data_IF_796488037639
#
_entry.id   IF_796488037639
#
_cell.length_a   1.000
_cell.length_b   1.000
_cell.length_c   1.000
_cell.angle_alpha   90.00
_cell.angle_beta   90.00
_cell.angle_gamma   90.00
#
_symmetry.space_group_name_H-M   'P 1'
#
loop_
_entity.id
_entity.type
_entity.pdbx_description
1 polymer ?
#
# COMPACT_ATOMS: atom_id res chain seq x y z
N UNK A 1 3.62 1.02 -28.18
CA UNK A 1 3.31 2.12 -27.24
C UNK A 1 2.40 3.29 -28.15
N UNK A 2 0.95 3.75 -27.03
CA UNK A 2 -0.07 4.93 -27.37
C UNK A 2 1.08 6.30 -27.54
N UNK A 3 0.57 7.13 -27.82
CA UNK A 3 1.18 8.24 -27.45
C UNK A 3 1.15 9.42 -26.03
N UNK A 4 0.46 8.64 -25.22
CA UNK A 4 0.32 8.98 -23.74
C UNK A 4 1.30 8.09 -23.15
N UNK A 5 1.72 6.85 -23.50
CA UNK A 5 2.87 6.16 -22.77
C UNK A 5 4.26 7.07 -23.01
N UNK A 6 4.14 8.06 -24.31
CA UNK A 6 5.22 8.49 -24.32
C UNK A 6 5.90 9.99 -23.44
N UNK A 7 4.26 10.62 -23.32
CA UNK A 7 3.95 11.49 -22.59
C UNK A 7 4.60 11.46 -21.67
N UNK A 8 3.91 9.88 -20.42
CA UNK A 8 4.15 9.65 -19.12
C UNK A 8 5.86 9.60 -19.05
N UNK A 9 5.81 8.82 -19.90
CA UNK A 9 7.67 8.38 -19.67
C UNK A 9 8.83 9.78 -19.53
N UNK A 10 8.70 10.70 -20.23
CA UNK A 10 9.00 11.73 -20.38
C UNK A 10 8.38 12.70 -19.22
N UNK A 11 7.65 12.64 -18.98
CA UNK A 11 7.25 13.48 -18.09
C UNK A 11 8.14 12.38 -16.34
N UNK A 12 7.96 11.68 -15.87
CA UNK A 12 9.16 10.76 -15.11
C UNK A 12 10.37 11.19 -15.36
N UNK A 13 11.25 11.17 -16.56
CA UNK A 13 12.63 11.43 -16.22
C UNK A 13 12.66 13.38 -16.67
N UNK A 14 11.57 14.06 -16.89
CA UNK A 14 11.51 15.65 -16.16
C UNK A 14 12.07 15.28 -14.40
N UNK A 15 10.76 14.78 -14.23
CA UNK A 15 10.39 14.72 -12.85
C UNK A 15 12.06 14.40 -11.69
N UNK A 16 12.39 13.35 -12.57
CA UNK A 16 13.95 12.53 -12.04
C UNK A 16 15.06 13.38 -12.13
N UNK A 17 14.95 14.50 -13.55
CA UNK A 17 15.94 15.44 -13.22
C UNK A 17 15.77 16.85 -12.24
N UNK A 18 14.32 17.12 -11.86
CA UNK A 18 14.36 17.87 -10.66
C UNK A 18 14.68 18.04 -9.63
N UNK A 19 14.64 16.39 -9.16
CA UNK A 19 15.51 16.20 -8.15
C UNK A 19 17.02 16.74 -8.03
N UNK A 20 17.58 16.79 -9.03
CA UNK A 20 18.89 17.30 -8.82
C UNK A 20 18.67 19.00 -8.68
N UNK A 21 17.99 19.93 -9.28
CA UNK A 21 17.93 21.63 -9.24
C UNK A 21 17.57 22.00 -7.65
N UNK A 22 17.72 22.88 -7.31
CA UNK A 22 17.61 23.89 -6.61
C UNK A 22 16.04 23.68 -6.58
N UNK A 23 15.78 24.63 -5.14
CA UNK A 23 13.75 24.59 -4.76
C UNK A 23 13.55 26.03 -6.30
N UNK A 24 13.86 26.19 -6.62
CA UNK A 24 13.64 26.85 -7.57
C UNK A 24 12.85 26.29 -8.91
N UNK A 25 12.91 25.20 -9.15
CA UNK A 25 12.21 23.89 -9.98
C UNK A 25 10.83 24.38 -9.41
N UNK A 26 10.36 24.37 -8.38
CA UNK A 26 8.80 24.07 -7.80
C UNK A 26 8.34 25.44 -7.94
N UNK A 27 9.26 26.19 -8.28
CA UNK A 27 8.59 27.91 -8.51
C UNK A 27 8.10 28.18 -10.22
N UNK A 28 8.72 26.86 -11.12
CA UNK A 28 7.93 27.48 -12.21
C UNK A 28 6.60 26.29 -12.10
N UNK A 29 6.32 25.36 -11.24
CA UNK A 29 5.26 24.39 -11.28
C UNK A 29 5.88 23.64 -12.52
N UNK A 30 7.04 23.37 -13.14
CA UNK A 30 7.28 22.07 -13.41
C UNK A 30 6.84 20.54 -13.20
N UNK A 31 7.02 20.47 -11.88
CA UNK A 31 6.27 19.09 -11.07
C UNK A 31 5.17 18.51 -11.08
N UNK A 32 4.70 19.81 -10.82
CA UNK A 32 3.27 19.71 -10.81
C UNK A 32 2.62 19.37 -11.79
N UNK A 33 2.51 19.65 -12.88
CA UNK A 33 2.74 19.45 -14.67
C UNK A 33 3.21 18.16 -15.13
N UNK A 34 4.00 17.70 -14.35
CA UNK A 34 4.63 16.80 -15.09
C UNK A 34 3.62 15.62 -14.39
N UNK A 35 3.59 16.02 -12.86
CA UNK A 35 2.33 14.81 -11.96
C UNK A 35 1.49 14.67 -12.45
N UNK A 36 0.96 15.87 -12.81
CA UNK A 36 -0.74 16.08 -13.50
C UNK A 36 -0.90 15.16 -14.86
N UNK A 37 0.20 15.61 -15.66
CA UNK A 37 0.81 14.82 -16.96
C UNK A 37 0.70 13.02 -16.69
N UNK A 38 1.64 12.78 -15.76
CA UNK A 38 1.46 11.53 -15.52
C UNK A 38 0.01 10.66 -14.88
N UNK A 39 -0.37 11.12 -14.27
CA UNK A 39 -1.95 10.95 -13.37
C UNK A 39 -3.04 11.04 -14.91
N UNK A 40 -3.20 11.73 -15.49
CA UNK A 40 -4.05 11.94 -16.53
C UNK A 40 -3.69 10.75 -17.37
N UNK A 41 -2.34 10.51 -17.52
CA UNK A 41 -2.28 9.62 -18.84
C UNK A 41 -2.44 8.01 -18.32
N UNK A 42 -1.74 8.03 -17.38
CA UNK A 42 -2.02 6.82 -16.85
C UNK A 42 -3.49 6.11 -16.65
N UNK A 43 -4.29 6.85 -15.70
CA UNK A 43 -5.56 6.78 -16.32
C UNK A 43 -6.34 6.38 -17.73
N UNK A 44 -6.05 7.34 -18.37
CA UNK A 44 -6.33 7.45 -20.08
C UNK A 44 -5.82 5.76 -20.29
N UNK A 45 -4.75 5.17 -20.14
CA UNK A 45 -4.13 4.35 -20.82
C UNK A 45 -5.33 3.10 -20.14
N UNK A 46 -5.43 2.89 -18.99
CA UNK A 46 -6.39 2.19 -18.32
C UNK A 46 -7.60 2.06 -19.05
N UNK A 47 -8.25 3.12 -18.78
CA UNK A 47 -9.46 3.04 -19.71
C UNK A 47 -9.39 2.13 -21.12
N UNK A 48 -8.33 2.55 -22.08
CA UNK A 48 -8.58 2.00 -23.49
C UNK A 48 -8.00 1.24 -23.02
N UNK A 49 -6.93 0.57 -22.04
CA UNK A 49 -6.81 -1.43 -22.02
C UNK A 49 -8.16 -1.89 -21.53
N UNK A 50 -8.98 -0.92 -20.52
CA UNK A 50 -9.74 -1.86 -19.92
C UNK A 50 -11.06 -2.22 -21.00
N UNK A 51 -10.86 -0.83 -21.78
CA UNK A 51 -12.36 -1.02 -23.37
C UNK A 51 -12.17 -2.13 -24.23
N UNK A 52 -10.33 -2.23 -24.40
CA UNK A 52 -10.17 -3.21 -25.34
C UNK A 52 -10.69 -4.65 -24.64
N UNK A 53 -10.58 -4.82 -23.47
CA UNK A 53 -10.77 -6.45 -22.75
C UNK A 53 -12.22 -6.45 -23.08
N UNK A 54 -13.16 -5.63 -23.07
CA UNK A 54 -14.00 -5.84 -23.01
C UNK A 54 -14.87 -6.45 -24.38
N UNK A 55 -13.91 -5.97 -25.64
CA UNK A 55 -14.79 -5.99 -26.70
C UNK A 55 -13.90 -7.74 -27.10
N UNK A 56 -13.21 -8.13 -26.33
CA UNK A 56 -13.12 -9.69 -26.12
C UNK A 56 -13.70 -10.62 -25.69
N UNK A 57 -14.85 -11.08 -25.92
CA UNK A 57 -15.66 -12.35 -25.76
C UNK A 57 -14.73 -13.69 -25.29
N UNK A 58 -13.99 -13.79 -25.12
CA UNK A 58 -13.37 -14.99 -24.85
C UNK A 58 -13.01 -15.13 -23.27
N UNK A 59 -13.31 -16.66 -22.81
CA UNK A 59 -13.30 -17.91 -21.60
C UNK A 59 -11.81 -17.98 -21.68
N UNK A 60 -10.88 -16.49 -21.27
CA UNK A 60 -9.60 -17.03 -21.02
C UNK A 60 -9.34 -16.48 -19.31
N UNK A 61 -9.36 -17.30 -18.39
CA UNK A 61 -9.31 -17.00 -17.00
C UNK A 61 -8.28 -16.50 -16.62
N UNK A 62 -7.04 -17.12 -17.02
CA UNK A 62 -5.63 -17.52 -16.99
C UNK A 62 -4.64 -16.58 -17.50
N UNK A 63 -4.63 -15.42 -17.86
CA UNK A 63 -4.08 -14.26 -18.10
C UNK A 63 -4.20 -12.91 -17.47
N UNK A 64 -4.75 -12.85 -16.54
CA UNK A 64 -5.01 -11.19 -15.69
C UNK A 64 -4.01 -10.58 -14.88
N UNK A 65 -2.58 -11.52 -15.27
CA UNK A 65 -1.78 -11.46 -13.85
C UNK A 65 -0.28 -11.42 -14.70
N UNK A 66 0.38 -10.53 -15.65
CA UNK A 66 1.39 -10.27 -15.86
C UNK A 66 1.88 -9.11 -16.61
N UNK A 67 1.11 -7.97 -17.30
CA UNK A 67 1.81 -6.91 -17.67
C UNK A 67 2.02 -5.90 -16.13
N UNK A 68 2.62 -6.17 -15.13
CA UNK A 68 2.72 -5.07 -14.53
C UNK A 68 2.84 -4.36 -15.36
N UNK A 69 2.28 -2.81 -15.25
CA UNK A 69 1.75 -1.37 -15.24
C UNK A 69 3.55 -1.04 -16.00
N UNK A 70 3.44 -0.80 -17.05
CA UNK A 70 5.15 -0.57 -17.78
C UNK A 70 5.59 0.66 -16.88
N UNK A 71 4.76 1.90 -16.57
CA UNK A 71 4.93 2.92 -15.71
C UNK A 71 5.76 2.49 -13.74
N UNK A 72 5.15 1.37 -13.58
CA UNK A 72 5.50 0.74 -12.52
C UNK A 72 6.72 0.91 -12.30
N UNK A 73 7.68 0.12 -13.43
CA UNK A 73 8.94 0.51 -12.92
C UNK A 73 9.49 1.81 -13.34
N UNK A 74 9.01 2.50 -14.27
CA UNK A 74 9.71 3.89 -14.75
C UNK A 74 9.46 5.29 -13.27
N UNK A 75 8.13 4.87 -12.42
CA UNK A 75 8.14 5.79 -11.21
C UNK A 75 9.21 5.31 -10.14
N UNK A 76 9.45 3.75 -10.05
CA UNK A 76 10.35 3.76 -8.98
C UNK A 76 11.54 4.01 -8.71
N UNK A 77 12.14 5.04 -9.76
CA UNK A 77 13.17 5.42 -9.99
C UNK A 77 13.28 6.95 -9.18
N UNK A 78 11.99 7.12 -8.94
CA UNK A 78 11.71 8.68 -8.53
C UNK A 78 11.85 8.19 -6.86
N UNK A 79 12.43 9.44 -6.41
CA UNK A 79 13.36 10.23 -5.05
C UNK A 79 11.11 9.82 -4.06
N UNK A 80 11.38 9.44 -2.86
CA UNK A 80 9.69 9.27 -2.27
C UNK A 80 9.18 10.30 -1.91
N UNK A 81 9.22 11.40 -2.60
CA UNK A 81 8.72 12.73 -2.41
C UNK A 81 7.83 13.32 -3.66
N UNK A 82 8.79 12.58 -4.84
CA UNK A 82 8.14 13.12 -5.66
C UNK A 82 6.78 11.20 -6.11
N UNK A 83 7.54 10.79 -5.85
CA UNK A 83 6.52 9.22 -5.94
C UNK A 83 5.21 9.39 -5.14
N UNK A 84 5.04 9.75 -4.23
CA UNK A 84 4.11 10.11 -3.22
C UNK A 84 3.24 10.99 -3.88
N UNK A 85 3.79 12.27 -4.33
CA UNK A 85 2.94 13.13 -5.15
C UNK A 85 2.31 12.56 -6.15
N UNK A 86 2.63 11.44 -6.99
CA UNK A 86 2.59 11.22 -8.14
C UNK A 86 1.42 10.16 -7.62
N UNK A 87 1.64 9.22 -6.49
CA UNK A 87 1.10 8.32 -6.31
C UNK A 87 -0.88 8.87 -5.85
N UNK A 88 -0.34 10.09 -5.12
CA UNK A 88 -1.88 10.73 -4.71
C UNK A 88 -2.45 11.20 -5.79
N UNK A 89 -1.70 11.89 -6.71
CA UNK A 89 -2.83 12.59 -7.92
C UNK A 89 -2.85 11.43 -8.64
N UNK A 90 -2.37 10.24 -9.20
CA UNK A 90 -2.98 8.62 -9.72
C UNK A 90 -4.14 8.51 -8.96
N UNK A 91 -4.39 8.60 -8.04
CA UNK A 91 -5.39 8.48 -6.87
C UNK A 91 -6.53 9.31 -7.08
N UNK A 92 -6.13 10.22 -7.16
CA UNK A 92 -7.31 11.63 -7.51
C UNK A 92 -7.77 11.43 -8.54
N UNK A 93 -7.19 11.02 -9.86
CA UNK A 93 -7.40 10.61 -11.18
C UNK A 93 -8.17 9.80 -11.07
N UNK A 94 -8.55 8.79 -10.82
CA UNK A 94 -9.01 7.13 -11.04
C UNK A 94 -8.14 6.40 -11.37
N UNK A 95 -7.11 6.44 -11.74
CA UNK A 95 -5.74 5.30 -11.33
C UNK A 95 -6.39 3.81 -10.18
N UNK A 96 -6.74 2.36 -11.32
CA UNK A 96 -6.90 1.66 -10.03
C UNK A 96 -6.17 1.43 -9.07
N UNK A 97 -6.87 0.89 -7.99
CA UNK A 97 -6.34 0.30 -6.34
C UNK A 97 -5.46 -0.82 -6.46
N UNK A 98 -5.58 -1.52 -7.40
CA UNK A 98 -4.54 -2.65 -7.39
C UNK A 98 -3.24 -2.09 -8.30
N UNK A 99 -3.44 -1.12 -9.21
CA UNK A 99 -2.21 -0.79 -9.92
C UNK A 99 -1.57 -0.03 -8.97
N UNK A 100 -2.22 0.72 -7.95
CA UNK A 100 -1.13 1.60 -7.19
C UNK A 100 -0.72 0.36 -6.30
N UNK A 101 -1.55 -0.38 -5.44
CA UNK A 101 -0.79 -1.75 -4.88
C UNK A 101 0.40 -1.91 -5.61
N UNK A 102 0.08 -2.47 -6.91
CA UNK A 102 1.31 -3.29 -7.41
C UNK A 102 2.61 -2.12 -7.93
N UNK A 103 2.42 -0.91 -7.70
CA UNK A 103 3.27 0.31 -7.92
C UNK A 103 4.12 0.52 -6.72
N UNK A 104 3.10 0.22 -5.13
CA UNK A 104 3.87 0.66 -4.41
C UNK A 104 4.54 -0.38 -3.62
N UNK A 105 4.28 -2.36 -3.47
CA UNK A 105 4.72 -2.94 -3.52
C UNK A 105 6.47 -3.12 -4.82
N UNK A 106 6.69 -2.43 -5.60
CA UNK A 106 7.51 -2.61 -6.80
C UNK A 106 8.15 -1.31 -6.36
N UNK A 107 7.74 -0.43 -5.92
CA UNK A 107 8.95 0.97 -5.11
C UNK A 107 9.63 0.33 -3.70
N UNK A 108 8.33 -0.61 -2.96
CA UNK A 108 9.05 -1.23 -1.75
C UNK A 108 10.31 -1.88 -1.85
N UNK A 109 10.28 -3.13 -2.99
CA UNK A 109 11.21 -4.07 -3.44
C UNK A 109 12.00 -3.29 -3.43
N UNK A 110 12.01 -2.37 -4.62
CA UNK A 110 13.57 -1.68 -4.88
C UNK A 110 14.33 -0.56 -4.19
N UNK A 111 13.58 -0.09 -3.49
CA UNK A 111 13.84 0.81 -2.52
C UNK A 111 14.27 0.01 -0.96
N UNK A 112 14.05 -0.87 -0.58
CA UNK A 112 14.25 -1.48 1.07
C UNK A 112 15.46 -3.17 0.53
N UNK A 113 15.20 -3.88 -0.52
CA UNK A 113 15.83 -5.00 -1.15
C UNK A 113 16.96 -5.12 -0.03
N UNK A 114 18.07 -4.19 -0.05
CA UNK A 114 19.29 -4.49 0.52
C UNK A 114 19.17 -4.80 2.15
N UNK A 115 17.72 -4.64 3.03
CA UNK A 115 17.68 -5.52 4.27
C UNK A 115 17.49 -6.06 4.48
N UNK A 116 16.85 -7.18 3.74
CA UNK A 116 16.55 -8.45 3.85
C UNK A 116 17.68 -9.31 3.54
N UNK A 117 18.47 -8.73 2.69
CA UNK A 117 19.65 -10.02 2.72
C UNK A 117 20.73 -9.80 3.55
N UNK A 118 20.86 -8.56 3.94
CA UNK A 118 21.49 -8.06 5.06
C UNK A 118 21.44 -8.73 6.42
N UNK A 119 20.33 -9.15 6.89
CA UNK A 119 20.00 -9.61 8.01
C UNK A 119 19.71 -10.90 8.41
N UNK A 120 19.20 -12.23 6.94
CA UNK A 120 18.96 -13.52 7.73
C UNK A 120 19.93 -14.15 7.59
N UNK A 121 20.86 -13.32 7.01
CA UNK A 121 22.40 -13.82 7.85
C UNK A 121 23.22 -13.59 8.66
N UNK A 122 23.10 -12.54 9.28
CA UNK A 122 23.45 -12.00 10.16
C UNK A 122 22.70 -10.62 11.04
N UNK A 123 22.57 -10.97 12.21
CA UNK A 123 21.73 -10.27 13.39
C UNK A 123 23.06 -9.19 14.34
N UNK A 124 24.14 -9.71 14.28
CA UNK A 124 25.51 -9.28 15.03
C UNK A 124 25.76 -8.08 14.05
N UNK A 125 25.11 -7.39 12.56
CA UNK A 125 25.74 -6.17 12.05
C UNK A 125 25.36 -5.02 12.62
N UNK A 126 24.31 -5.02 13.40
CA UNK A 126 23.07 -3.94 14.38
C UNK A 126 24.27 -2.55 14.81
N UNK A 127 24.76 -1.58 13.79
CA UNK A 127 25.24 -0.75 14.37
C UNK A 127 24.26 0.08 15.50
N UNK A 128 25.26 0.80 16.13
CA UNK A 128 23.88 1.31 17.41
C UNK A 128 23.42 2.82 17.35
N UNK A 129 23.82 3.35 15.69
CA UNK A 129 23.90 4.31 15.76
C UNK A 129 22.80 4.71 14.45
N UNK A 130 21.56 5.05 14.05
CA UNK A 130 20.62 5.32 13.24
C UNK A 130 22.01 5.79 11.88
N UNK A 131 22.41 5.35 10.61
CA UNK A 131 22.96 5.80 9.55
C UNK A 131 22.07 6.81 8.97
N UNK A 132 22.37 7.48 8.42
CA UNK A 132 21.81 8.57 7.89
C UNK A 132 21.09 7.81 6.28
N UNK A 133 21.12 6.69 5.97
CA UNK A 133 20.29 6.18 5.07
C UNK A 133 19.10 4.81 6.02
N UNK A 134 19.73 4.44 6.92
CA UNK A 134 18.18 4.26 7.98
C UNK A 134 17.27 5.10 8.26
N UNK A 135 17.49 6.48 8.77
CA UNK A 135 16.36 7.71 8.39
C UNK A 135 16.12 7.57 7.32
N UNK A 136 16.57 7.61 6.21
CA UNK A 136 15.83 7.81 4.97
C UNK A 136 15.08 6.57 4.16
N UNK A 137 15.49 5.63 5.13
CA UNK A 137 14.70 4.41 4.52
C UNK A 137 13.21 4.04 5.81
N UNK A 138 12.96 4.70 6.81
CA UNK A 138 12.21 4.71 7.53
C UNK A 138 10.77 5.61 7.43
N UNK A 139 11.83 6.95 6.42
CA UNK A 139 10.73 7.79 5.76
C UNK A 139 10.02 6.92 4.55
N UNK A 140 10.73 6.26 3.92
CA UNK A 140 10.29 5.18 2.92
C UNK A 140 9.20 4.26 3.49
N UNK A 141 9.48 3.95 4.59
CA UNK A 141 8.49 2.60 5.02
C UNK A 141 6.82 3.46 5.15
N UNK A 142 6.95 4.83 5.98
CA UNK A 142 6.24 5.23 6.89
C UNK A 142 5.28 6.14 5.44
N UNK A 143 6.21 6.57 4.19
CA UNK A 143 5.23 7.39 3.45
C UNK A 143 4.88 5.83 2.26
N UNK A 144 5.03 4.86 2.28
CA UNK A 144 4.73 3.45 1.10
C UNK A 144 2.85 3.34 2.38
N UNK A 145 3.38 3.09 3.74
CA UNK A 145 2.22 2.93 4.78
C UNK A 145 1.22 3.68 4.37
N UNK A 146 1.77 5.17 4.37
CA UNK A 146 0.53 6.43 4.28
C UNK A 146 -0.51 6.25 3.00
N UNK A 147 0.21 5.44 1.99
CA UNK A 147 -0.27 5.84 0.51
C UNK A 147 -0.68 4.23 0.15
N UNK A 148 -0.61 3.61 1.24
CA UNK A 148 -1.58 1.98 1.02
C UNK A 148 -3.00 2.16 1.34
N UNK A 149 -3.95 1.64 0.62
CA UNK A 149 -5.01 1.81 0.40
C UNK A 149 -6.12 1.36 1.33
N UNK A 150 -7.03 2.22 2.28
CA UNK A 150 -7.83 2.13 3.49
C UNK A 150 -8.71 0.68 3.51
N UNK A 151 -9.39 1.17 1.96
CA UNK A 151 -10.45 0.12 1.41
C UNK A 151 -10.61 -1.26 1.61
N UNK A 152 -11.20 -2.05 2.68
CA UNK A 152 -11.86 -3.82 2.54
C UNK A 152 -11.25 -4.40 1.39
N UNK A 153 -11.74 -3.53 0.34
CA UNK A 153 -11.67 -4.29 -1.64
C UNK A 153 -10.15 -3.88 -2.07
N UNK A 154 -9.33 -3.44 -0.97
CA UNK A 154 -7.63 -4.11 -1.92
C UNK A 154 -7.20 -4.52 -1.71
N UNK A 155 -6.63 -5.76 -2.47
CA UNK A 155 -5.79 -6.56 -2.72
C UNK A 155 -4.57 -6.66 -2.19
N UNK A 156 -4.22 -5.78 -0.97
CA UNK A 156 -2.78 -5.75 -0.86
C UNK A 156 -2.32 -7.84 0.41
N UNK A 157 -1.59 -8.13 -0.25
CA UNK A 157 -0.86 -9.43 0.58
C UNK A 157 -0.77 -9.66 1.44
N UNK A 158 -1.52 -10.58 2.62
CA UNK A 158 -0.66 -10.23 3.75
C UNK A 158 0.59 -10.51 4.48
N UNK A 159 1.67 -11.04 3.10
CA UNK A 159 2.40 -11.31 3.46
C UNK A 159 3.47 -10.07 2.94
N UNK A 160 3.03 -9.24 2.26
CA UNK A 160 3.64 -7.89 1.82
C UNK A 160 3.41 -7.47 3.49
N UNK A 161 2.24 -7.25 3.68
CA UNK A 161 1.64 -6.27 5.26
C UNK A 161 2.67 -6.97 6.36
N UNK A 162 3.29 -8.29 6.50
CA UNK A 162 4.19 -8.66 7.83
C UNK A 162 5.52 -8.16 7.34
N UNK A 163 5.83 -8.06 6.09
CA UNK A 163 7.06 -7.65 5.67
C UNK A 163 7.16 -6.42 5.85
N UNK A 164 6.16 -5.55 5.63
CA UNK A 164 6.31 -3.72 5.97
C UNK A 164 6.47 -3.76 7.26
N UNK A 165 5.75 -3.96 8.52
CA UNK A 165 5.36 -4.36 9.85
C UNK A 165 7.17 -4.64 10.31
N UNK A 166 7.86 -5.33 9.46
CA UNK A 166 9.35 -6.35 9.84
C UNK A 166 10.09 -4.62 9.61
N UNK A 167 10.25 -4.45 8.72
CA UNK A 167 10.47 -3.13 8.19
C UNK A 167 10.41 -1.98 8.90
N UNK A 168 9.64 -2.07 9.23
CA UNK A 168 9.11 -0.51 10.47
C UNK A 168 9.45 -0.89 11.80
N UNK A 169 9.59 -2.18 12.29
CA UNK A 169 10.53 -2.03 13.48
C UNK A 169 11.87 -2.25 13.21
N UNK A 170 12.62 -2.67 12.82
CA UNK A 170 13.70 -2.46 12.16
C UNK A 170 14.33 -1.31 12.08
N UNK A 171 13.84 -0.38 11.59
CA UNK A 171 14.29 0.96 10.86
C UNK A 171 13.70 2.08 12.03
N UNK A 172 12.97 1.30 12.79
CA UNK A 172 12.04 2.43 14.44
C UNK A 172 11.94 3.17 13.80
N UNK A 173 10.85 3.02 12.57
CA UNK A 173 9.87 4.05 12.02
C UNK A 173 8.72 4.30 13.20
N UNK A 174 8.13 5.16 12.91
CA UNK A 174 7.45 6.35 13.68
C UNK A 174 6.07 4.94 14.11
N UNK A 175 5.55 5.05 15.24
CA UNK A 175 4.89 4.30 16.58
C UNK A 175 3.41 3.85 15.66
N UNK A 176 3.16 5.07 14.93
CA UNK A 176 1.68 5.41 14.20
C UNK A 176 1.85 4.44 13.52
N UNK A 177 2.72 4.26 12.49
CA UNK A 177 3.13 3.66 10.76
C UNK A 177 2.97 2.08 11.61
N UNK A 178 3.41 1.57 12.64
CA UNK A 178 3.43 0.55 13.10
C UNK A 178 2.31 -0.39 13.79
N UNK A 179 1.47 0.78 14.63
CA UNK A 179 0.30 0.46 14.67
C UNK A 179 -0.86 0.34 13.78
N UNK A 180 -0.83 1.33 12.67
CA UNK A 180 -1.53 1.21 11.75
C UNK A 180 -1.37 -0.22 10.59
N UNK A 181 0.34 -0.90 10.62
CA UNK A 181 0.50 -2.21 9.99
C UNK A 181 -0.56 -3.20 10.84
N UNK A 182 -0.44 -3.23 11.81
CA UNK A 182 -0.98 -3.88 13.01
C UNK A 182 -2.39 -4.03 13.06
N UNK A 183 -2.81 -3.22 12.51
CA UNK A 183 -4.26 -2.87 12.86
C UNK A 183 -4.70 -3.08 11.28
N UNK A 184 -3.94 -3.34 10.59
CA UNK A 184 -4.51 -3.69 8.87
C UNK A 184 -4.08 -5.30 8.88
N UNK A 185 -3.16 -5.64 9.29
CA UNK A 185 -2.98 -6.97 9.33
C UNK A 185 -3.78 -7.76 10.32
N UNK A 186 -4.36 -7.30 11.76
CA UNK A 186 -5.50 -7.78 12.22
C UNK A 186 -6.66 -8.11 11.26
N UNK A 187 -7.28 -6.55 10.82
CA UNK A 187 -8.08 -6.87 9.90
C UNK A 187 -8.25 -7.93 8.73
N UNK A 188 -7.44 -8.52 8.91
CA UNK A 188 -7.54 -9.29 8.13
C UNK A 188 -6.90 -10.95 8.14
N UNK A 189 -6.84 -11.38 9.13
CA UNK A 189 -6.51 -12.23 10.35
C UNK A 189 -7.14 -13.32 9.82
N UNK A 190 -8.27 -13.70 9.40
CA UNK A 190 -8.76 -14.64 9.44
C UNK A 190 -8.68 -15.58 8.57
N UNK A 191 -7.85 -15.11 7.52
CA UNK A 191 -6.64 -15.68 6.15
C UNK A 191 -5.64 -16.15 6.66
N UNK A 192 -4.74 -16.43 7.57
CA UNK A 192 -3.65 -15.90 7.82
C UNK A 192 -3.38 -17.43 8.46
N UNK A 193 -2.10 -18.22 8.07
CA UNK A 193 -1.32 -19.35 8.32
C UNK A 193 -0.25 -19.03 9.74
N UNK A 194 -0.43 -19.44 10.80
CA UNK A 194 0.27 -19.48 12.34
C UNK A 194 2.09 -18.87 12.06
N UNK A 195 2.19 -19.39 10.40
CA UNK A 195 4.18 -19.12 10.41
C UNK A 195 4.40 -17.53 9.93
N UNK A 196 3.24 -17.07 9.80
CA UNK A 196 3.29 -15.59 9.14
C UNK A 196 3.22 -14.43 10.34
N UNK A 197 2.66 -15.03 11.50
CA UNK A 197 2.87 -14.34 13.10
C UNK A 197 4.22 -14.56 13.37
N UNK A 198 5.07 -14.69 13.04
CA UNK A 198 6.30 -15.08 13.79
C UNK A 198 7.41 -13.98 13.75
N UNK A 199 6.81 -12.70 13.70
CA UNK A 199 7.82 -11.56 13.79
C UNK A 199 8.84 -11.96 15.12
N UNK A 200 10.48 -11.93 14.07
CA UNK A 200 11.78 -11.72 14.69
C UNK A 200 11.70 -10.90 16.04
N UNK A 201 12.07 -11.08 17.20
CA UNK A 201 12.32 -9.63 18.29
C UNK A 201 13.61 -9.44 17.63
N UNK A 202 13.70 -7.66 16.93
CA UNK A 202 15.03 -7.10 16.81
C UNK A 202 15.85 -6.35 18.21
N UNK A 203 15.20 -6.55 19.09
CA UNK A 203 15.67 -6.29 20.25
C UNK A 203 16.45 -7.45 21.16
N UNK A 204 17.66 -7.78 21.32
CA UNK A 204 18.48 -8.51 22.19
C UNK A 204 18.13 -9.11 23.69
N UNK A 205 17.05 -10.22 23.94
CA UNK A 205 16.53 -10.32 24.96
C UNK A 205 15.42 -11.77 24.38
N UNK A 206 14.95 -12.40 26.01
CA UNK A 206 15.07 -13.72 25.90
C UNK A 206 14.31 -14.57 24.94
N UNK A 207 13.45 -13.95 24.26
CA UNK A 207 12.15 -14.30 23.14
C UNK A 207 12.92 -13.89 22.05
N UNK A 208 12.78 -15.49 21.10
CA UNK A 208 13.03 -15.12 19.68
C UNK A 208 12.19 -14.53 18.59
N UNK A 209 10.91 -13.83 19.32
CA UNK A 209 9.77 -13.46 18.72
C UNK A 209 9.72 -12.27 19.33
N UNK A 210 9.12 -11.01 18.68
CA UNK A 210 8.25 -9.87 19.33
C UNK A 210 6.48 -10.28 19.80
N UNK A 211 6.25 -10.53 20.69
CA UNK A 211 5.64 -11.50 21.49
C UNK A 211 4.59 -10.41 21.84
N UNK A 212 5.31 -8.95 21.97
CA UNK A 212 4.08 -8.02 22.57
C UNK A 212 3.27 -6.87 20.85
N UNK A 213 4.06 -7.60 19.82
CA UNK A 213 3.11 -7.21 18.63
C UNK A 213 2.51 -8.22 17.94
N UNK A 214 2.80 -9.60 18.70
CA UNK A 214 1.60 -10.42 18.18
C UNK A 214 0.47 -10.06 19.14
N UNK A 215 0.90 -10.41 20.32
CA UNK A 215 -0.30 -9.78 21.10
C UNK A 215 -1.17 -8.54 20.59
N UNK A 216 -0.57 -7.18 20.17
CA UNK A 216 -1.21 -6.10 19.62
C UNK A 216 -2.32 -6.25 18.61
N UNK A 217 -1.74 -7.63 17.59
CA UNK A 217 -2.76 -7.76 16.57
C UNK A 217 -3.62 -8.56 17.01
N UNK A 218 -3.80 -9.44 18.18
CA UNK A 218 -4.51 -10.52 18.25
C UNK A 218 -5.84 -9.04 19.01
N UNK A 219 -5.56 -8.47 19.80
CA UNK A 219 -6.13 -7.57 20.47
C UNK A 219 -7.09 -6.50 19.26
N UNK A 220 -6.50 -5.87 18.48
CA UNK A 220 -6.90 -5.42 17.40
C UNK A 220 -8.23 -6.56 16.78
N UNK A 221 -7.67 -7.56 16.51
CA UNK A 221 -8.12 -8.42 15.83
C UNK A 221 -9.57 -8.69 16.15
N UNK A 222 -9.64 -9.32 18.15
CA UNK A 222 -10.68 -9.74 18.54
C UNK A 222 -11.59 -8.49 18.37
N UNK A 223 -10.99 -7.02 18.85
CA UNK A 223 -11.80 -6.07 18.84
C UNK A 223 -12.74 -6.11 17.79
N UNK A 224 -12.11 -5.46 16.77
CA UNK A 224 -12.72 -5.80 14.82
C UNK A 224 -14.15 -7.05 15.18
N UNK A 225 -13.50 -7.87 15.59
CA UNK A 225 -14.51 -9.02 15.29
C UNK A 225 -16.25 -8.76 16.39
N UNK A 226 -15.25 -8.40 17.38
CA UNK A 226 -16.49 -7.85 18.55
C UNK A 226 -17.24 -6.48 17.61
N UNK A 227 -16.85 -5.50 17.23
CA UNK A 227 -17.34 -4.83 15.96
C UNK A 227 -17.59 -5.29 14.98
N UNK A 228 -18.16 -6.11 14.31
CA UNK A 228 -18.71 -6.82 13.71
C UNK A 228 -19.37 -7.29 14.05
N UNK A 229 -20.03 -8.14 15.09
CA UNK A 229 -21.09 -8.71 15.50
C UNK A 229 -22.17 -7.89 16.37
N UNK A 230 -21.68 -6.78 16.06
CA UNK A 230 -22.82 -5.58 17.25
C UNK A 230 -22.97 -4.86 15.94
N UNK A 231 -22.34 -4.40 14.95
CA UNK A 231 -23.01 -4.04 13.28
C UNK A 231 -24.41 -4.99 12.60
N UNK A 232 -23.71 -6.29 12.80
CA UNK A 232 -24.65 -7.12 12.45
C UNK A 232 -26.19 -7.16 13.89
N UNK A 233 -26.07 -6.82 14.78
CA UNK A 233 -26.94 -7.30 15.63
C UNK A 233 -28.06 -5.55 15.39
N UNK A 234 -27.33 -4.77 14.76
CA UNK A 234 -27.75 -3.13 14.89
C UNK A 234 -28.62 -3.45 13.58
N UNK A 235 -28.25 -4.09 12.66
CA UNK A 235 -28.94 -4.43 11.10
C UNK A 235 -30.15 -5.06 10.67
N UNK A 236 -29.70 -6.39 12.36
CA UNK A 236 -30.98 -6.88 12.17
C UNK A 236 -32.13 -6.48 13.17
N UNK A 237 -32.01 -5.26 13.52
CA UNK A 237 -32.69 -4.70 14.74
C UNK A 237 -33.86 -3.65 13.38
N UNK A 238 -32.76 -2.76 12.58
CA UNK A 238 -33.69 -1.76 11.56
C UNK A 238 -34.30 -2.78 10.51
N UNK A 239 -33.51 -4.26 10.05
CA UNK A 239 -34.44 -4.89 9.26
C UNK A 239 -35.87 -4.67 10.07
N UNK A 240 -36.08 -5.34 11.24
CA UNK A 240 -37.58 -6.02 12.12
C UNK A 240 -38.17 -4.66 12.41
N UNK A 241 -37.44 -3.59 12.49
CA UNK A 241 -38.37 -2.06 12.79
C UNK A 241 -38.85 -2.03 11.06
N UNK A 242 -38.28 -1.89 9.82
CA UNK A 242 -38.94 -1.73 8.71
C UNK A 242 -39.67 -2.93 8.07
N UNK A 243 -39.53 -4.14 9.16
CA UNK A 243 -40.27 -4.84 8.53
C UNK A 243 -41.71 -4.59 9.28
N UNK A 244 -41.84 -4.11 10.83
CA UNK A 244 -43.01 -3.83 11.73
C UNK A 244 -43.98 -2.63 10.77
N UNK A 245 -42.89 -1.93 10.24
CA UNK A 245 -43.69 -0.36 9.38
C UNK A 245 -44.08 -1.12 8.06
N UNK A 246 -43.86 -2.21 7.79
CA UNK A 246 -44.56 -2.89 6.31
C UNK A 246 -45.68 -3.12 6.66
N UNK A 247 -45.77 -3.83 7.68
CA UNK A 247 -46.76 -4.74 8.30
C UNK A 247 -47.97 -3.83 8.55
N UNK A 248 -47.83 -2.88 9.46
CA UNK A 248 -48.25 -1.92 9.78
C UNK A 248 -49.41 -0.93 9.02
N UNK A 249 -48.27 -1.12 7.53
CA UNK A 249 -49.19 -0.46 6.54
C UNK A 249 -49.79 -0.91 5.42
N UNK A 250 -49.80 -2.36 5.51
CA UNK A 250 -50.96 -3.66 5.07
C UNK A 250 -51.91 -3.39 5.42
N UNK A 251 -52.01 -3.28 6.80
CA UNK A 251 -53.10 -3.86 7.76
C UNK A 251 -54.31 -2.66 7.66
N UNK A 252 -54.29 -1.70 7.01
CA UNK A 252 -55.24 -0.38 7.02
C UNK A 252 -55.41 -0.48 5.04
#
# INVERSE_FOLDING_TARGET
MSSWCKVLRKSVEVLSTCELLPPIAELVEIPNRCIEAISINACKEQLVSGLSHLDCNSESTELKSNCLEWWVEDLSVLRIDYYERVIRAMGTAGVRLDSIVASLMHYAQMSLNGIEKCQIWNPARMKPSPSMEENHQSIIVETLVSLMPTDKSSSIPLSFLFGMLRMAIMLDAAIACRLELERRIAFRLEMVLLDDLLIPSVRSGDSLFDVDTVHRILVNFLQRVEEEEEEEKMKIVDMNLKASDLLDMVRY
#
